data_IF_746327781770
#
_entry.id   IF_746327781770
#
_cell.length_a   1.000
_cell.length_b   1.000
_cell.length_c   1.000
_cell.angle_alpha   90.00
_cell.angle_beta   90.00
_cell.angle_gamma   90.00
#
_symmetry.space_group_name_H-M   'P 1'
#
loop_
_entity.id
_entity.type
_entity.pdbx_description
1 polymer ?
#
# COMPACT_ATOMS: atom_id res chain seq x y z
N UNK A 1 -21.26 -4.02 -9.00
CA UNK A 1 -20.92 -3.05 -10.01
C UNK A 1 -19.45 -2.73 -10.11
N UNK A 2 -19.34 -3.30 -11.88
CA UNK A 2 -18.08 -3.03 -12.11
C UNK A 2 -17.60 -1.40 -12.55
N UNK A 3 -17.08 -0.86 -11.91
CA UNK A 3 -17.15 0.60 -11.94
C UNK A 3 -15.78 0.96 -13.08
N UNK A 4 -16.21 2.02 -13.69
CA UNK A 4 -15.12 2.42 -14.97
C UNK A 4 -13.77 2.31 -14.36
N UNK A 5 -12.91 1.70 -14.05
CA UNK A 5 -11.87 1.23 -13.72
C UNK A 5 -10.73 2.20 -14.26
N UNK A 6 -10.53 3.20 -14.55
CA UNK A 6 -9.61 3.79 -15.22
C UNK A 6 -8.21 4.05 -14.49
N UNK A 7 -6.87 3.73 -15.39
CA UNK A 7 -5.77 3.91 -15.01
C UNK A 7 -4.75 2.87 -15.27
N UNK A 8 -3.58 3.29 -14.81
CA UNK A 8 -2.37 2.36 -14.89
C UNK A 8 -1.38 2.36 -14.22
N UNK A 9 -1.19 1.35 -13.82
CA UNK A 9 -0.01 1.00 -12.93
C UNK A 9 1.39 0.54 -13.51
N UNK A 10 2.44 1.39 -13.05
CA UNK A 10 4.12 0.98 -13.12
C UNK A 10 4.45 -0.66 -12.98
N UNK A 11 5.13 -1.21 -13.85
CA UNK A 11 5.43 -2.54 -12.99
C UNK A 11 6.07 -2.43 -12.17
N UNK A 12 7.03 -1.86 -12.11
CA UNK A 12 7.82 -1.54 -10.52
C UNK A 12 6.81 -1.36 -9.40
N UNK A 13 5.32 -1.27 -9.67
CA UNK A 13 4.72 -1.28 -8.49
C UNK A 13 4.58 -3.22 -7.84
N UNK A 14 4.22 -3.43 -9.22
CA UNK A 14 3.48 -4.76 -9.31
C UNK A 14 4.61 -5.56 -9.18
N UNK A 15 6.07 -5.56 -9.46
CA UNK A 15 7.11 -6.15 -9.02
C UNK A 15 7.84 -6.27 -7.52
N UNK A 16 7.54 -4.82 -6.88
CA UNK A 16 7.27 -4.71 -4.89
C UNK A 16 6.41 -5.22 -4.95
N UNK A 17 4.77 -5.24 -4.74
CA UNK A 17 4.21 -6.25 -3.99
C UNK A 17 4.62 -7.42 -4.37
N UNK A 18 4.80 -8.25 -5.58
CA UNK A 18 4.86 -9.42 -5.85
C UNK A 18 5.70 -10.15 -4.92
N UNK A 19 7.56 -9.53 -4.89
CA UNK A 19 8.53 -9.61 -4.41
C UNK A 19 8.31 -9.52 -2.63
N UNK A 20 6.98 -8.31 -2.43
CA UNK A 20 6.56 -8.65 -1.17
C UNK A 20 5.88 -10.15 -0.55
N UNK A 21 5.29 -10.15 -1.42
CA UNK A 21 4.07 -11.45 -1.34
C UNK A 21 5.67 -12.83 -1.33
N UNK A 22 6.05 -13.23 -2.48
CA UNK A 22 7.33 -13.83 -1.58
C UNK A 22 8.47 -14.36 -0.63
N UNK A 23 8.64 -13.14 0.04
CA UNK A 23 9.23 -12.84 1.02
C UNK A 23 8.33 -12.87 2.70
N UNK A 24 7.00 -12.62 2.07
CA UNK A 24 6.25 -12.47 3.20
C UNK A 24 4.78 -13.88 3.44
N UNK A 25 4.83 -14.74 2.12
CA UNK A 25 3.62 -15.81 2.14
C UNK A 25 4.38 -16.92 1.95
N UNK A 26 6.16 -17.08 1.02
CA UNK A 26 6.59 -17.65 0.14
C UNK A 26 5.86 -17.88 -1.01
N UNK A 27 6.55 -19.01 -2.27
CA UNK A 27 6.05 -18.84 -3.47
C UNK A 27 4.80 -19.46 -3.31
N UNK A 28 4.36 -20.09 -2.68
CA UNK A 28 2.85 -21.12 -3.59
C UNK A 28 1.90 -20.02 -2.67
N UNK A 29 2.47 -19.21 -1.79
CA UNK A 29 1.31 -17.98 -1.28
C UNK A 29 1.32 -16.64 -2.24
N UNK A 30 2.62 -16.29 -2.21
CA UNK A 30 2.79 -15.65 -4.27
C UNK A 30 1.74 -16.00 -5.53
N UNK A 31 1.98 -17.85 -5.67
CA UNK A 31 1.14 -17.95 -6.60
C UNK A 31 -0.47 -17.95 -6.29
N UNK A 32 -0.77 -18.48 -5.10
CA UNK A 32 -1.99 -18.63 -4.57
C UNK A 32 -2.83 -17.23 -5.04
N UNK A 33 -2.04 -16.36 -4.56
CA UNK A 33 -3.08 -14.92 -4.63
C UNK A 33 -3.02 -14.83 -6.21
N UNK A 34 -2.03 -14.81 -6.82
CA UNK A 34 -2.04 -14.99 -8.17
C UNK A 34 -2.94 -15.43 -9.29
N UNK A 35 -3.49 -17.01 -8.70
CA UNK A 35 -4.08 -17.82 -9.20
C UNK A 35 -5.18 -17.33 -8.76
N UNK A 36 -5.91 -17.00 -7.61
CA UNK A 36 -7.24 -16.11 -7.43
C UNK A 36 -8.02 -15.13 -8.34
N UNK A 37 -6.46 -14.03 -8.19
CA UNK A 37 -6.68 -12.82 -8.89
C UNK A 37 -6.75 -12.98 -10.79
N UNK A 38 -6.44 -14.10 -11.31
CA UNK A 38 -7.12 -14.52 -12.76
C UNK A 38 -5.36 -14.38 -13.28
N UNK A 39 -4.30 -14.23 -12.48
CA UNK A 39 -3.09 -13.25 -12.92
C UNK A 39 -1.60 -14.21 -12.93
N UNK A 40 -2.09 -15.30 -12.85
CA UNK A 40 -0.89 -16.04 -12.99
C UNK A 40 0.45 -16.06 -14.01
N UNK A 41 -0.07 -15.00 -15.25
CA UNK A 41 1.00 -15.22 -16.01
C UNK A 41 1.70 -13.84 -15.44
N UNK A 42 1.76 -13.38 -14.39
CA UNK A 42 2.51 -12.26 -14.12
C UNK A 42 3.66 -12.80 -13.03
N UNK A 43 3.57 -14.29 -12.67
CA UNK A 43 4.49 -14.85 -11.51
C UNK A 43 5.85 -14.18 -11.68
N UNK A 44 5.96 -14.31 -13.09
CA UNK A 44 7.55 -14.29 -13.24
C UNK A 44 8.13 -12.54 -14.09
N UNK A 45 7.38 -11.61 -13.47
CA UNK A 45 7.58 -10.05 -14.30
C UNK A 45 8.48 -9.50 -13.56
N UNK A 46 9.85 -9.64 -12.96
CA UNK A 46 10.88 -9.49 -12.13
C UNK A 46 11.68 -9.02 -13.55
N UNK A 47 11.70 -9.63 -14.49
CA UNK A 47 12.28 -8.93 -15.84
C UNK A 47 11.98 -8.33 -16.73
N UNK A 48 10.81 -7.93 -16.60
CA UNK A 48 9.88 -6.90 -16.99
C UNK A 48 10.06 -5.50 -17.23
N UNK A 49 10.34 -4.72 -18.47
CA UNK A 49 10.11 -3.19 -18.05
C UNK A 49 9.92 -2.50 -16.69
N UNK A 50 10.73 -2.22 -15.94
CA UNK A 50 9.76 -1.54 -14.65
C UNK A 50 8.69 -0.09 -15.21
N UNK A 51 9.24 0.74 -16.42
CA UNK A 51 8.27 1.54 -16.69
C UNK A 51 7.16 0.95 -17.90
N UNK A 52 6.94 0.30 -17.99
CA UNK A 52 5.48 -0.46 -18.83
C UNK A 52 4.98 -0.33 -17.69
N UNK A 53 3.26 -0.42 -18.10
CA UNK A 53 2.17 -0.57 -16.84
C UNK A 53 1.09 -1.59 -17.05
N UNK A 54 0.43 -2.21 -16.68
CA UNK A 54 -0.63 -3.03 -16.46
C UNK A 54 -1.32 -2.20 -16.28
N UNK A 55 -2.90 -2.15 -16.68
CA UNK A 55 -4.36 -1.86 -16.17
C UNK A 55 -4.18 -2.09 -14.68
N UNK A 56 -5.45 -0.59 -14.52
CA UNK A 56 -5.63 -0.64 -12.50
C UNK A 56 -6.53 -1.95 -12.52
N UNK A 57 -7.45 -2.17 -13.08
CA UNK A 57 -8.55 -3.34 -12.94
C UNK A 57 -7.38 -4.47 -12.50
N UNK A 58 -6.53 -4.95 -13.35
CA UNK A 58 -5.65 -6.24 -13.39
C UNK A 58 -5.68 -5.87 -11.88
N UNK A 59 -4.51 -4.64 -11.14
CA UNK A 59 -3.80 -4.52 -10.43
C UNK A 59 -4.96 -4.37 -9.01
N UNK A 60 -6.21 -3.88 -9.35
CA UNK A 60 -7.15 -3.82 -8.73
C UNK A 60 -7.90 -5.56 -8.14
N UNK A 61 -7.59 -6.58 -8.84
CA UNK A 61 -7.90 -8.37 -8.76
C UNK A 61 -6.85 -8.56 -7.73
N UNK A 62 -5.75 -7.86 -7.81
CA UNK A 62 -3.96 -8.48 -7.44
C UNK A 62 -4.60 -8.20 -5.98
N UNK A 63 -4.73 -7.49 -5.46
CA UNK A 63 -5.44 -6.55 -4.31
C UNK A 63 -7.10 -7.45 -3.81
N UNK A 64 -7.67 -7.71 -4.29
CA UNK A 64 -8.83 -8.27 -3.82
C UNK A 64 -8.48 -9.97 -3.41
N UNK A 65 -7.83 -10.42 -4.30
CA UNK A 65 -7.43 -11.86 -4.24
C UNK A 65 -6.61 -11.80 -2.80
N UNK A 66 -5.87 -10.77 -2.59
CA UNK A 66 -4.89 -10.49 -1.42
C UNK A 66 -5.76 -10.78 -0.50
N UNK A 67 -6.59 -9.35 -0.08
CA UNK A 67 -7.68 -9.51 0.73
C UNK A 67 -8.60 -10.54 1.24
N UNK A 68 -9.00 -11.31 0.15
CA UNK A 68 -10.23 -12.68 0.17
C UNK A 68 -8.78 -13.56 1.02
N UNK A 69 -8.01 -13.96 0.68
CA UNK A 69 -6.91 -15.08 0.93
C UNK A 69 -6.50 -14.55 2.44
N UNK A 70 -6.17 -13.69 2.88
CA UNK A 70 -5.67 -13.06 4.00
C UNK A 70 -6.56 -12.02 4.98
N UNK A 71 -7.85 -12.78 5.42
CA UNK A 71 -9.07 -11.75 5.22
C UNK A 71 -8.89 -11.80 7.00
N UNK A 72 -8.75 -10.86 7.53
CA UNK A 72 -8.42 -10.62 8.75
C UNK A 72 -7.54 -10.70 9.44
N UNK A 73 -6.30 -10.91 8.53
CA UNK A 73 -4.72 -10.85 8.99
C UNK A 73 -4.12 -10.00 8.87
N UNK A 74 -4.90 -8.84 9.86
CA UNK A 74 -4.32 -7.49 10.01
C UNK A 74 -2.79 -7.38 10.19
N UNK A 75 -2.10 -7.82 11.00
CA UNK A 75 -0.74 -7.94 11.61
C UNK A 75 0.28 -8.22 10.15
N UNK A 76 -0.30 -9.25 9.55
CA UNK A 76 0.34 -9.93 8.23
C UNK A 76 0.15 -8.36 7.16
N UNK A 77 -1.14 -8.08 6.35
CA UNK A 77 -1.13 -7.34 5.86
C UNK A 77 -0.34 -5.90 5.87
N UNK A 78 -0.42 -6.00 7.53
CA UNK A 78 0.46 -4.36 7.69
C UNK A 78 2.08 -4.88 7.84
N UNK A 79 2.67 -5.96 7.66
CA UNK A 79 3.98 -6.85 7.48
C UNK A 79 4.14 -6.51 6.20
N UNK A 80 2.91 -6.89 5.26
CA UNK A 80 3.71 -6.71 3.64
C UNK A 80 3.16 -4.99 3.24
N UNK A 81 2.67 -4.49 3.89
CA UNK A 81 2.59 -2.59 3.64
C UNK A 81 3.61 -2.25 3.88
N UNK A 82 4.58 -2.93 5.19
CA UNK A 82 6.10 -2.44 5.49
C UNK A 82 7.11 -3.04 4.74
N UNK A 83 7.18 -4.37 3.82
CA UNK A 83 7.80 -4.92 3.18
C UNK A 83 7.84 -3.70 1.63
N UNK A 84 6.30 -3.47 1.11
CA UNK A 84 6.02 -3.09 0.21
C UNK A 84 6.90 -1.80 -0.11
N UNK A 85 6.56 -0.96 1.26
CA UNK A 85 7.68 0.11 0.96
C UNK A 85 9.04 0.08 0.99
N UNK A 86 9.60 -0.60 1.37
CA UNK A 86 11.32 -1.01 1.40
C UNK A 86 11.43 -1.54 -0.24
N UNK A 87 10.78 -2.49 -1.00
CA UNK A 87 10.31 -2.86 -1.69
C UNK A 87 10.69 -2.00 -3.64
N UNK A 88 9.52 -1.13 -2.95
CA UNK A 88 9.06 0.24 -3.88
C UNK A 88 10.35 0.93 -3.81
N UNK A 89 10.67 1.57 -2.66
CA UNK A 89 11.65 2.38 -2.16
C UNK A 89 12.67 1.98 -1.51
N UNK A 90 13.65 1.26 -1.91
CA UNK A 90 14.65 0.57 -1.64
C UNK A 90 15.91 1.44 -0.89
N UNK A 91 15.89 2.42 -1.55
CA UNK A 91 16.94 3.77 -0.84
C UNK A 91 16.02 5.03 -0.35
N UNK A 92 16.85 5.69 0.34
CA UNK A 92 16.21 6.63 1.46
C UNK A 92 16.12 8.05 0.48
N UNK A 93 14.21 7.81 0.58
CA UNK A 93 13.89 9.02 0.11
C UNK A 93 13.01 9.97 0.55
N UNK A 94 12.93 11.37 0.87
CA UNK A 94 12.33 12.37 1.64
C UNK A 94 10.77 11.58 1.78
N UNK A 95 9.86 11.83 2.46
CA UNK A 95 8.83 11.09 2.66
C UNK A 95 7.82 11.38 2.04
N UNK A 96 7.80 13.01 1.45
CA UNK A 96 6.64 13.60 0.46
C UNK A 96 7.19 13.48 -1.04
N UNK A 97 8.38 13.11 -1.05
CA UNK A 97 8.74 12.33 -2.31
C UNK A 97 8.62 11.29 -2.90
N UNK A 98 8.24 10.31 -2.14
CA UNK A 98 8.18 8.57 -2.09
C UNK A 98 6.50 9.05 -1.62
N UNK A 99 5.52 9.67 -1.37
CA UNK A 99 3.90 10.12 -1.64
C UNK A 99 3.95 10.90 -3.04
N UNK A 100 4.59 11.55 -3.33
CA UNK A 100 3.81 12.46 -4.78
C UNK A 100 4.30 10.91 -5.72
N UNK A 101 5.63 10.25 -5.61
CA UNK A 101 6.20 8.97 -6.48
C UNK A 101 5.22 7.95 -7.00
N UNK A 102 4.33 7.46 -5.44
CA UNK A 102 3.48 6.60 -5.24
C UNK A 102 2.09 6.94 -5.86
N UNK A 103 1.67 7.95 -5.99
CA UNK A 103 0.78 8.27 -6.91
C UNK A 103 0.99 8.70 -8.46
N UNK A 104 2.04 8.97 -8.73
CA UNK A 104 2.46 8.96 -10.33
C UNK A 104 2.44 7.00 -10.67
N UNK A 105 2.95 6.63 -10.01
CA UNK A 105 3.39 5.15 -10.30
C UNK A 105 1.80 4.62 -10.58
N UNK A 106 0.97 4.61 -9.46
CA UNK A 106 -0.62 4.22 -9.98
C UNK A 106 -1.43 5.43 -10.15
N UNK A 107 -1.32 6.14 -11.54
CA UNK A 107 -1.85 6.65 -12.16
C UNK A 107 -3.64 6.46 -12.06
N UNK A 108 -3.86 6.64 -11.41
CA UNK A 108 -6.16 6.86 -10.97
C UNK A 108 -6.50 7.81 -10.72
N UNK A 109 -7.77 7.65 -10.02
CA UNK A 109 -8.38 9.18 -9.08
C UNK A 109 -8.19 8.99 -7.89
N UNK A 110 -7.12 8.25 -7.36
CA UNK A 110 -7.10 8.49 -6.15
C UNK A 110 -5.42 8.95 -5.89
N UNK A 111 -5.68 10.04 -4.68
CA UNK A 111 -4.72 11.11 -4.77
C UNK A 111 -4.29 10.77 -2.41
N UNK A 112 -3.41 10.99 -2.88
CA UNK A 112 -2.18 11.55 -0.84
C UNK A 112 -2.14 12.95 -0.87
N UNK A 113 -2.39 13.58 -0.18
CA UNK A 113 -2.06 15.13 0.12
C UNK A 113 -1.29 14.79 1.65
N UNK A 114 -0.06 16.20 2.07
CA UNK A 114 0.34 16.39 3.11
C UNK A 114 -0.50 16.84 3.67
N UNK A 115 -1.54 17.10 4.56
CA UNK A 115 -2.20 18.61 5.20
C UNK A 115 -1.57 19.13 6.29
N UNK A 116 -0.69 18.36 7.04
CA UNK A 116 -0.09 19.23 8.21
C UNK A 116 1.11 18.51 8.34
N UNK A 117 2.57 19.04 8.66
CA UNK A 117 3.67 18.51 8.88
C UNK A 117 3.99 19.35 9.80
N UNK A 118 4.45 19.14 11.11
CA UNK A 118 5.30 18.89 12.14
C UNK A 118 7.03 18.20 12.51
N UNK A 119 7.43 18.20 13.60
CA UNK A 119 8.46 17.69 13.72
C UNK A 119 8.03 16.53 14.76
N UNK A 120 6.79 16.55 14.95
CA UNK A 120 6.16 15.36 16.10
C UNK A 120 5.09 14.90 15.36
N UNK A 121 4.59 15.16 14.27
CA UNK A 121 3.15 15.05 14.14
C UNK A 121 3.23 15.37 12.49
N UNK A 122 2.72 14.37 11.30
CA UNK A 122 2.00 14.56 10.38
C UNK A 122 1.08 13.59 9.81
N UNK A 123 -0.35 14.43 9.26
CA UNK A 123 -1.43 14.16 8.54
C UNK A 123 -1.02 14.33 7.32
N UNK A 124 -2.03 13.69 6.74
CA UNK A 124 -2.37 13.13 5.27
C UNK A 124 -3.47 12.53 5.32
N UNK A 125 -4.09 13.68 4.02
CA UNK A 125 -5.59 13.41 3.41
C UNK A 125 -5.08 12.01 2.31
N UNK A 126 -6.10 11.28 2.24
CA UNK A 126 -6.08 10.24 1.30
C UNK A 126 -7.49 10.43 0.54
N UNK A 127 -7.43 10.31 -0.44
CA UNK A 127 -8.83 10.67 -1.44
C UNK A 127 -8.72 8.90 -2.29
N UNK A 128 -9.94 8.38 -2.17
CA UNK A 128 -9.93 7.23 -3.23
C UNK A 128 -9.21 6.15 -2.88
N UNK A 129 -8.72 5.61 -1.92
CA UNK A 129 -7.69 4.97 -1.36
C UNK A 129 -8.22 3.21 -1.89
N UNK A 130 -6.91 3.31 -2.96
CA UNK A 130 -6.88 1.96 -3.59
C UNK A 130 -6.44 0.57 -3.30
N UNK A 131 -5.82 0.93 -1.91
CA UNK A 131 -5.69 -0.60 -1.22
C UNK A 131 -6.74 -0.97 -0.10
N UNK A 132 -7.33 -0.08 0.02
CA UNK A 132 -8.94 -0.16 0.87
C UNK A 132 -9.96 -1.36 -0.03
N UNK A 133 -10.07 -2.16 1.13
CA UNK A 133 -10.73 -3.59 0.53
C UNK A 133 -12.25 -3.11 0.43
N UNK A 134 -13.16 -3.64 -0.59
CA UNK A 134 -14.32 -3.83 -0.71
C UNK A 134 -15.02 -4.10 0.50
N UNK A 135 -14.59 -5.76 0.90
CA UNK A 135 -14.96 -6.41 2.14
C UNK A 135 -15.06 -5.85 3.34
N UNK A 136 -15.09 -4.50 3.37
CA UNK A 136 -15.12 -3.96 4.89
C UNK A 136 -14.00 -4.29 5.45
N UNK A 137 -12.53 -4.09 5.25
CA UNK A 137 -11.58 -4.58 5.58
C UNK A 137 -11.01 -3.14 6.18
N UNK A 138 -10.64 -3.03 7.20
CA UNK A 138 -9.49 -1.33 7.66
C UNK A 138 -8.18 -1.92 6.36
N UNK A 139 -7.83 -0.53 5.76
CA UNK A 139 -6.86 -0.57 5.04
C UNK A 139 -5.08 -0.12 5.27
N UNK A 140 -5.11 -1.89 5.96
CA UNK A 140 -3.94 -2.37 6.71
C UNK A 140 -2.58 -2.43 6.04
N UNK A 141 -2.64 -3.32 5.20
CA UNK A 141 -1.65 -2.68 3.90
C UNK A 141 -1.37 -1.44 3.85
N UNK A 142 -2.27 -0.38 3.67
CA UNK A 142 -1.23 1.05 3.31
C UNK A 142 -1.15 1.63 4.50
N UNK A 143 -1.73 1.36 5.68
CA UNK A 143 -0.90 1.86 6.74
C UNK A 143 0.43 1.58 7.27
N UNK A 144 0.51 0.20 6.93
CA UNK A 144 1.98 -0.81 7.06
C UNK A 144 2.87 0.22 6.31
N UNK A 145 2.60 0.34 5.11
CA UNK A 145 3.24 1.25 3.47
C UNK A 145 3.38 2.45 4.22
N UNK A 146 2.63 3.85 4.78
CA UNK A 146 2.80 4.57 4.97
C UNK A 146 3.45 4.75 5.98
N UNK A 147 3.26 4.14 7.32
CA UNK A 147 4.41 4.37 8.68
C UNK A 147 5.98 4.30 8.29
N UNK A 148 5.97 3.02 7.78
CA UNK A 148 7.15 2.53 7.16
C UNK A 148 7.81 3.21 5.99
N UNK A 149 7.16 3.92 5.30
CA UNK A 149 7.90 5.01 4.44
C UNK A 149 8.28 6.40 5.14
N UNK A 150 7.30 6.74 6.40
CA UNK A 150 7.76 8.02 7.08
C UNK A 150 8.78 7.08 8.07
N UNK A 151 9.15 6.16 8.59
CA UNK A 151 10.32 5.52 9.46
C UNK A 151 11.54 5.71 8.54
N UNK A 152 11.96 5.15 7.69
CA UNK A 152 12.69 5.42 6.34
C UNK A 152 13.83 6.90 6.56
N UNK A 153 12.54 7.83 7.09
CA UNK A 153 13.45 9.33 7.21
C UNK A 153 13.92 9.50 8.60
N UNK A 154 13.62 8.83 9.29
CA UNK A 154 13.70 9.07 10.83
C UNK A 154 15.31 8.51 11.30
N UNK A 155 15.72 8.82 12.53
CA UNK A 155 16.75 8.33 13.30
C UNK A 155 16.33 6.94 13.71
N UNK A 156 17.01 5.64 13.60
CA UNK A 156 16.34 4.67 14.56
C UNK A 156 15.97 5.09 15.48
N UNK A 157 16.24 5.75 16.37
CA UNK A 157 15.66 6.30 18.05
C UNK A 157 14.39 6.36 17.93
N UNK A 158 13.68 6.61 16.66
CA UNK A 158 12.32 7.38 16.35
C UNK A 158 10.95 6.30 16.06
N UNK A 159 9.87 6.11 16.40
CA UNK A 159 9.17 4.99 15.79
C UNK A 159 7.75 6.07 15.27
N UNK A 160 6.99 5.90 14.85
CA UNK A 160 5.74 5.96 14.40
C UNK A 160 4.63 5.82 14.32
N UNK A 161 3.89 6.22 15.16
CA UNK A 161 2.78 5.11 15.63
C UNK A 161 1.07 6.47 15.01
N UNK A 162 0.24 5.71 13.91
CA UNK A 162 -0.91 5.75 13.60
C UNK A 162 -1.62 6.04 14.70
N UNK A 163 -2.82 7.00 14.05
CA UNK A 163 -4.31 7.55 14.57
C UNK A 163 -5.11 7.06 13.71
N UNK A 164 -6.25 6.59 13.39
CA UNK A 164 -6.99 6.75 12.61
C UNK A 164 -8.55 7.79 13.68
N UNK A 165 -9.38 8.29 12.49
CA UNK A 165 -10.69 8.22 13.15
C UNK A 165 -11.22 6.63 13.11
N UNK A 166 -12.59 6.33 13.88
CA UNK A 166 -13.28 5.03 14.01
C UNK A 166 -13.60 5.10 12.40
N UNK A 167 -13.01 3.85 11.48
CA UNK A 167 -13.93 3.78 10.26
C UNK A 167 -15.28 2.92 10.12
N UNK A 168 -16.30 3.74 9.72
CA UNK A 168 -17.28 2.84 9.46
C UNK A 168 -16.80 2.10 8.29
N UNK A 169 -16.27 0.94 8.33
CA UNK A 169 -16.16 -0.18 7.06
C UNK A 169 -17.15 -0.56 6.41
N UNK A 170 -18.60 -0.06 6.77
CA UNK A 170 -20.01 -0.20 5.73
C UNK A 170 -20.03 1.01 5.40
N UNK A 171 -19.80 2.33 5.36
CA UNK A 171 -19.29 3.66 4.52
C UNK A 171 -19.05 3.29 3.29
N UNK A 172 -19.55 3.82 1.79
CA UNK A 172 -19.51 4.04 0.78
C UNK A 172 -18.42 4.93 0.60
N UNK A 173 -17.67 5.91 1.24
CA UNK A 173 -16.92 6.22 1.08
C UNK A 173 -15.91 6.08 2.64
N UNK A 174 -15.61 5.28 2.86
CA UNK A 174 -14.69 4.24 3.70
C UNK A 174 -13.05 4.18 3.23
N UNK A 175 -13.05 4.82 1.77
CA UNK A 175 -12.00 4.66 0.74
C UNK A 175 -11.22 6.55 0.95
N UNK A 176 -11.94 6.94 1.62
CA UNK A 176 -11.46 8.51 2.18
C UNK A 176 -11.39 8.76 3.53
N UNK A 177 -10.31 9.20 3.77
CA UNK A 177 -9.93 9.54 5.43
C UNK A 177 -8.87 10.81 5.59
N UNK A 178 -8.62 10.54 6.77
CA UNK A 178 -7.36 11.32 7.35
C UNK A 178 -6.41 10.10 8.90
N UNK A 179 -5.01 10.48 8.06
CA UNK A 179 -4.14 9.39 8.70
C UNK A 179 -3.25 10.30 9.47
N UNK A 180 -3.48 9.89 10.62
CA UNK A 180 -2.52 11.29 11.57
C UNK A 180 -1.28 10.20 12.31
N UNK A 181 0.14 10.71 11.84
CA UNK A 181 1.16 9.68 11.71
C UNK A 181 2.04 10.75 12.78
N UNK A 182 2.24 10.14 14.30
CA UNK A 182 2.95 10.75 15.48
C UNK A 182 4.10 10.18 15.29
N UNK A 183 5.08 10.93 15.69
CA UNK A 183 6.85 10.62 15.83
C UNK A 183 7.32 10.40 17.19
N UNK A 184 7.66 9.49 17.69
CA UNK A 184 7.59 9.31 19.15
C UNK A 184 8.95 8.27 19.37
N UNK A 185 9.88 8.98 20.36
CA UNK A 185 11.34 8.45 20.78
C UNK A 185 10.61 7.21 21.38
N UNK A 186 11.27 5.96 20.75
CA UNK A 186 11.39 4.81 21.08
C UNK A 186 11.33 4.53 22.43
N UNK A 187 10.54 3.96 23.42
CA UNK A 187 10.98 3.50 24.84
C UNK A 187 11.58 2.03 24.71
N UNK A 188 12.86 2.17 25.31
CA UNK A 188 13.79 0.92 25.24
C UNK A 188 13.18 0.09 26.52
#
# INVERSE_FOLDING_TARGET
MIGDYKGKVKNRVVTALLQTYLDTLDYDGMKSILKEAGLLHLRNMRNSDPNNTIDYFSFKKILAAQNCLLYQCTELLFEIGRKFSFYLFPFGKKFKDSITEITELINTDWDIEIIHQSKEEIKIKVRNCIFCSELGIPCTLFRGFIVHTLEKTLTSEKEVIYQTNEEDLQDPNHNTFVLTLNIKKKIK
#
